data_IF_816873561948
#
_entry.id   IF_816873561948
#
_cell.length_a   1.000
_cell.length_b   1.000
_cell.length_c   1.000
_cell.angle_alpha   90.00
_cell.angle_beta   90.00
_cell.angle_gamma   90.00
#
_symmetry.space_group_name_H-M   'P 1'
#
loop_
_entity.id
_entity.type
_entity.pdbx_description
1 polymer ?
#
# COMPACT_ATOMS: atom_id res chain seq x y z
N UNK A 1 3.14 19.67 -25.37
CA UNK A 1 3.61 20.40 -23.82
C UNK A 1 4.69 19.35 -23.46
N UNK A 2 5.45 19.91 -22.81
CA UNK A 2 6.85 19.14 -22.27
C UNK A 2 6.39 18.32 -21.28
N UNK A 3 6.45 17.24 -21.09
CA UNK A 3 6.26 16.49 -19.96
C UNK A 3 8.08 16.55 -19.01
N UNK A 4 7.30 17.20 -18.05
CA UNK A 4 8.80 17.36 -17.19
C UNK A 4 9.24 16.21 -16.61
N UNK A 5 10.24 15.59 -16.38
CA UNK A 5 10.80 14.53 -15.89
C UNK A 5 10.40 14.31 -14.89
N UNK A 6 9.23 13.59 -13.88
CA UNK A 6 8.90 13.72 -12.59
C UNK A 6 10.57 13.79 -11.82
N UNK A 7 11.55 13.41 -11.99
CA UNK A 7 12.74 13.66 -11.24
C UNK A 7 13.08 14.67 -11.50
N UNK A 8 12.95 15.37 -12.06
CA UNK A 8 13.27 17.18 -12.37
C UNK A 8 12.13 18.09 -11.07
N UNK A 9 11.10 17.59 -10.93
CA UNK A 9 9.94 18.20 -10.73
C UNK A 9 10.13 17.82 -9.14
N UNK A 10 10.55 16.52 -8.71
CA UNK A 10 11.02 15.89 -7.47
C UNK A 10 11.93 16.97 -6.59
N UNK A 11 13.02 17.14 -7.82
CA UNK A 11 14.33 17.86 -6.91
C UNK A 11 13.67 19.29 -6.80
N UNK A 12 13.44 19.76 -7.64
CA UNK A 12 12.85 21.62 -7.55
C UNK A 12 12.05 21.51 -6.27
N UNK A 13 10.85 20.80 -5.93
CA UNK A 13 10.44 20.59 -4.36
C UNK A 13 11.36 20.70 -3.59
N UNK A 14 12.13 19.42 -3.47
CA UNK A 14 13.15 19.16 -2.50
C UNK A 14 13.93 21.13 -2.31
N UNK A 15 14.58 21.17 -3.41
CA UNK A 15 15.45 22.81 -3.02
C UNK A 15 14.45 23.85 -2.86
N UNK A 16 13.28 24.19 -3.45
CA UNK A 16 11.94 25.15 -2.70
C UNK A 16 12.04 24.89 -1.08
N UNK A 17 11.81 23.44 -0.70
CA UNK A 17 11.80 23.13 0.55
C UNK A 17 13.06 24.39 1.59
N UNK A 18 14.32 23.65 1.06
CA UNK A 18 15.91 24.02 1.51
C UNK A 18 15.80 25.53 1.19
N UNK A 19 15.08 25.71 0.48
CA UNK A 19 15.22 27.32 -0.02
C UNK A 19 14.53 28.36 1.45
N UNK A 20 13.18 27.65 1.01
CA UNK A 20 12.23 28.06 2.28
C UNK A 20 13.15 28.40 3.79
N UNK A 21 13.57 27.27 3.78
CA UNK A 21 14.84 27.05 5.76
C UNK A 21 15.83 28.14 5.24
N UNK A 22 16.20 28.43 4.16
CA UNK A 22 17.30 29.52 4.40
C UNK A 22 16.83 30.71 4.82
N UNK A 23 15.45 30.92 4.00
CA UNK A 23 14.52 32.51 3.82
C UNK A 23 14.65 33.20 5.09
N UNK A 24 14.00 31.48 6.07
CA UNK A 24 13.80 31.74 7.39
C UNK A 24 15.33 31.86 8.41
N UNK A 25 16.36 31.53 7.61
CA UNK A 25 17.45 31.85 8.14
C UNK A 25 17.74 33.19 8.05
N UNK A 26 17.88 33.38 6.91
CA UNK A 26 17.98 35.08 6.35
C UNK A 26 17.73 36.05 6.75
N UNK A 27 16.47 35.80 7.26
CA UNK A 27 14.92 36.37 8.07
C UNK A 27 15.36 36.56 9.38
N UNK A 28 16.49 36.25 10.14
CA UNK A 28 16.35 35.35 11.43
C UNK A 28 15.49 35.40 12.29
N UNK A 29 14.30 34.65 11.64
CA UNK A 29 13.53 33.45 12.60
C UNK A 29 13.88 32.56 12.51
N UNK A 30 13.46 31.50 13.82
CA UNK A 30 13.72 30.42 14.01
C UNK A 30 12.85 29.40 13.25
N UNK A 31 13.81 29.00 12.55
CA UNK A 31 13.27 27.93 11.09
C UNK A 31 12.32 26.80 11.79
N UNK A 32 10.79 26.95 11.24
CA UNK A 32 9.79 25.84 11.53
C UNK A 32 9.77 25.29 10.25
N UNK A 33 8.94 23.59 10.66
CA UNK A 33 8.38 23.36 10.05
C UNK A 33 7.03 22.72 10.50
N UNK A 34 5.97 23.12 9.50
CA UNK A 34 4.59 22.62 9.96
C UNK A 34 4.14 21.23 9.02
N UNK A 35 4.19 20.28 9.96
CA UNK A 35 3.71 18.80 9.45
C UNK A 35 1.99 18.33 10.01
N UNK A 36 1.17 18.06 9.57
CA UNK A 36 -0.08 17.40 9.69
C UNK A 36 0.46 16.34 10.85
N UNK A 37 -0.49 16.06 11.71
CA UNK A 37 -0.26 15.45 13.14
C UNK A 37 -0.85 13.96 12.56
N UNK A 38 0.26 12.98 12.93
CA UNK A 38 -0.15 11.31 12.38
C UNK A 38 -0.65 10.88 13.64
N UNK A 39 -2.02 11.09 14.16
CA UNK A 39 -2.58 9.72 14.97
C UNK A 39 -3.90 9.98 14.57
N UNK A 40 -4.45 9.01 15.39
CA UNK A 40 -5.74 7.89 14.85
C UNK A 40 -7.06 9.55 14.73
N UNK A 41 -6.94 10.60 16.09
CA UNK A 41 -7.65 11.37 16.14
C UNK A 41 -7.44 12.49 14.98
N UNK A 42 -6.54 12.48 14.19
CA UNK A 42 -6.09 13.63 13.58
C UNK A 42 -6.85 13.10 11.87
N UNK A 43 -7.33 12.09 11.81
CA UNK A 43 -8.02 11.25 10.31
C UNK A 43 -9.47 11.74 10.17
N UNK A 44 -9.22 12.40 9.33
CA UNK A 44 -10.84 12.92 8.35
C UNK A 44 -11.29 12.11 7.47
N UNK A 45 -12.31 11.35 7.46
CA UNK A 45 -13.23 10.45 6.38
C UNK A 45 -13.53 12.07 5.03
N UNK A 46 -12.83 11.52 4.07
CA UNK A 46 -13.07 12.45 2.61
C UNK A 46 -14.13 11.83 2.15
N UNK A 47 -15.20 12.11 2.49
CA UNK A 47 -16.62 11.47 1.61
C UNK A 47 -16.69 11.85 0.11
N UNK A 48 -16.03 12.79 -0.50
CA UNK A 48 -15.93 12.89 -1.99
C UNK A 48 -14.63 12.28 -2.72
N UNK A 49 -13.78 11.61 -1.86
CA UNK A 49 -12.36 11.15 -2.61
C UNK A 49 -12.83 9.62 -1.86
N UNK A 50 -13.54 9.42 -1.28
CA UNK A 50 -13.69 7.81 -0.52
C UNK A 50 -12.65 7.39 -0.10
N UNK A 51 -11.88 7.92 1.01
CA UNK A 51 -10.10 8.14 1.65
C UNK A 51 -9.94 8.74 2.58
N UNK A 52 -9.37 8.10 3.64
CA UNK A 52 -8.95 8.86 5.17
C UNK A 52 -7.56 9.75 4.88
N UNK A 53 -8.03 11.01 4.39
CA UNK A 53 -6.94 11.99 4.82
C UNK A 53 -6.87 12.84 6.28
N UNK A 54 -5.77 13.40 6.27
CA UNK A 54 -4.90 14.06 7.67
C UNK A 54 -5.92 15.41 7.53
N UNK A 55 -6.83 15.74 8.41
CA UNK A 55 -7.47 16.56 9.41
C UNK A 55 -6.32 17.87 9.45
N UNK A 56 -7.38 18.94 10.21
CA UNK A 56 -6.18 20.03 10.12
C UNK A 56 -5.62 20.36 11.40
N UNK A 57 -4.96 19.53 12.03
CA UNK A 57 -4.02 19.71 13.13
C UNK A 57 -3.39 19.54 12.73
N UNK A 58 -2.20 19.92 12.61
CA UNK A 58 -0.59 20.55 12.40
C UNK A 58 -0.31 20.41 13.83
N UNK A 59 1.33 19.65 13.36
CA UNK A 59 2.32 19.62 14.70
C UNK A 59 3.32 20.97 14.14
N UNK A 60 3.81 22.14 14.77
CA UNK A 60 4.67 22.91 14.20
C UNK A 60 6.11 22.03 14.92
N UNK A 61 7.21 21.84 14.34
CA UNK A 61 8.96 21.78 13.96
C UNK A 61 9.65 23.05 14.70
N UNK A 62 9.91 23.13 15.16
CA UNK A 62 10.64 24.61 15.71
C UNK A 62 11.96 24.25 16.28
N UNK A 63 13.08 25.12 15.82
CA UNK A 63 14.45 24.38 16.19
C UNK A 63 14.35 25.55 17.13
N UNK A 64 13.47 25.90 18.01
CA UNK A 64 13.69 26.70 19.12
C UNK A 64 14.41 25.85 20.56
N UNK A 65 14.22 24.57 20.34
CA UNK A 65 14.62 23.22 21.17
C UNK A 65 16.11 22.53 20.66
N UNK A 66 16.86 22.02 21.16
CA UNK A 66 17.98 21.10 21.02
C UNK A 66 17.37 20.04 19.95
N UNK A 67 16.34 19.67 20.26
CA UNK A 67 15.61 18.13 19.75
C UNK A 67 15.13 18.81 18.22
N UNK A 68 14.74 19.98 18.13
CA UNK A 68 14.07 20.22 17.15
C UNK A 68 15.38 21.02 16.01
N UNK A 69 16.50 21.55 16.66
CA UNK A 69 17.27 21.67 16.01
C UNK A 69 18.29 20.28 15.37
N UNK A 70 18.13 19.55 16.07
CA UNK A 70 19.10 18.30 15.39
C UNK A 70 18.16 17.83 14.77
N UNK A 71 16.96 17.72 14.50
CA UNK A 71 15.84 17.27 13.52
C UNK A 71 15.85 18.16 12.49
N UNK A 72 15.58 19.39 12.53
CA UNK A 72 15.99 20.22 11.11
C UNK A 72 17.23 19.91 10.49
N UNK A 73 18.40 19.82 11.03
CA UNK A 73 19.95 19.60 10.66
C UNK A 73 19.89 18.19 10.15
N UNK A 74 19.34 17.48 10.61
CA UNK A 74 19.24 15.89 9.80
C UNK A 74 18.59 16.06 8.45
N UNK A 75 16.67 16.96 8.20
CA UNK A 75 16.31 17.04 7.54
C UNK A 75 17.11 17.83 6.18
N UNK A 76 17.73 18.58 6.47
CA UNK A 76 18.74 19.25 5.59
C UNK A 76 19.71 18.67 4.71
N UNK A 77 20.60 17.37 5.92
CA UNK A 77 21.08 16.87 5.30
C UNK A 77 20.83 15.61 4.48
N UNK A 78 19.41 15.37 4.65
CA UNK A 78 18.63 13.90 3.68
C UNK A 78 18.17 14.61 2.36
N UNK A 79 17.69 16.06 2.56
CA UNK A 79 17.20 16.56 1.27
C UNK A 79 18.78 17.03 0.37
N UNK A 80 19.99 17.26 0.65
CA UNK A 80 21.08 17.44 -0.06
C UNK A 80 21.65 16.17 -0.42
N UNK A 81 21.20 14.76 0.76
CA UNK A 81 21.64 13.24 -0.09
C UNK A 81 20.59 13.15 -1.23
N UNK A 82 19.20 13.67 -1.16
CA UNK A 82 18.22 13.33 -2.31
C UNK A 82 18.37 13.81 -2.90
N UNK A 83 18.39 15.25 -2.70
CA UNK A 83 18.62 15.76 -4.66
C UNK A 83 20.27 15.38 -5.41
N UNK A 84 21.40 15.00 -4.61
CA UNK A 84 22.67 14.60 -5.46
C UNK A 84 22.03 13.08 -5.50
N UNK A 85 21.40 12.26 -5.71
CA UNK A 85 20.97 11.06 -5.67
C UNK A 85 19.93 11.43 -7.31
N UNK A 86 19.63 12.38 -6.48
CA UNK A 86 18.50 12.10 -7.99
C UNK A 86 19.26 13.16 -9.29
N UNK A 87 20.50 13.64 -8.82
CA UNK A 87 21.34 14.20 -10.09
C UNK A 87 22.25 13.16 -10.73
N UNK A 88 22.40 12.43 -9.79
CA UNK A 88 23.29 10.84 -10.38
C UNK A 88 22.49 10.30 -10.48
N UNK A 89 21.44 10.13 -11.09
CA UNK A 89 20.28 8.94 -11.22
C UNK A 89 20.48 7.53 -10.33
N UNK A 90 21.11 8.13 -9.57
CA UNK A 90 20.68 6.40 -8.08
C UNK A 90 19.86 6.23 -7.17
N UNK A 91 19.74 4.98 -6.86
CA UNK A 91 18.32 4.57 -6.32
C UNK A 91 19.34 4.23 -4.70
N UNK A 92 18.75 5.03 -3.71
CA UNK A 92 19.36 3.80 -2.48
C UNK A 92 18.02 3.57 -1.82
N UNK A 93 18.07 2.27 -0.40
CA UNK A 93 17.45 2.16 0.04
C UNK A 93 16.78 2.63 1.79
N UNK A 94 15.68 2.46 2.21
CA UNK A 94 15.55 2.72 3.93
C UNK A 94 17.04 2.76 4.95
N UNK A 95 17.34 1.64 4.39
CA UNK A 95 18.85 1.43 5.54
C UNK A 95 19.48 1.64 4.79
N UNK A 96 20.09 2.14 3.61
CA UNK A 96 21.12 2.49 3.03
C UNK A 96 21.40 4.07 3.53
N UNK A 97 20.43 5.06 3.57
CA UNK A 97 20.02 6.31 4.42
C UNK A 97 20.46 6.04 5.16
N UNK A 98 20.42 5.12 6.11
CA UNK A 98 20.84 5.28 7.76
C UNK A 98 22.51 4.69 7.65
N UNK A 99 22.80 3.89 6.92
CA UNK A 99 24.27 3.42 7.02
C UNK A 99 25.25 4.92 6.23
N UNK A 100 24.33 5.76 5.23
CA UNK A 100 25.17 6.86 4.76
C UNK A 100 25.07 7.99 5.67
N UNK A 101 24.11 8.01 6.45
CA UNK A 101 24.06 8.74 7.33
C UNK A 101 25.68 8.70 8.66
N UNK A 102 25.77 7.82 8.97
CA UNK A 102 26.93 7.51 9.61
C UNK A 102 27.85 7.99 9.00
N UNK A 103 28.44 7.78 7.62
CA UNK A 103 29.52 8.67 7.05
C UNK A 103 29.10 9.85 7.11
N UNK A 104 28.55 10.44 7.34
CA UNK A 104 28.31 12.25 7.03
C UNK A 104 29.51 13.04 8.56
N UNK A 105 29.87 13.94 7.96
CA UNK A 105 30.76 14.62 8.65
C UNK A 105 30.36 15.49 10.32
N UNK A 106 29.19 15.26 9.85
CA UNK A 106 28.34 15.56 11.85
C UNK A 106 27.82 14.44 12.23
N UNK A 107 28.35 14.27 13.59
CA UNK A 107 27.91 13.33 14.23
C UNK A 107 26.33 13.63 14.71
N UNK A 108 26.04 14.59 15.16
CA UNK A 108 24.81 14.84 15.28
C UNK A 108 23.63 15.03 14.31
N UNK A 109 23.96 14.97 13.01
CA UNK A 109 23.13 14.37 11.78
C UNK A 109 23.27 12.75 11.75
N UNK A 110 23.67 12.32 12.34
CA UNK A 110 23.50 10.71 12.39
C UNK A 110 22.28 9.88 12.75
N UNK A 111 21.57 8.92 12.15
CA UNK A 111 20.64 8.20 12.62
C UNK A 111 20.49 7.54 13.85
N UNK A 112 20.06 7.90 14.62
CA UNK A 112 20.01 7.18 16.21
C UNK A 112 19.08 5.50 15.55
N UNK A 113 18.67 5.49 15.02
CA UNK A 113 18.08 4.20 14.14
C UNK A 113 16.82 4.24 12.58
N UNK A 114 16.54 3.13 12.59
CA UNK A 114 16.12 3.39 11.39
C UNK A 114 14.79 3.89 11.13
N UNK A 115 14.17 3.93 12.69
CA UNK A 115 12.52 4.31 12.66
C UNK A 115 12.90 5.67 12.50
N UNK A 116 13.88 6.34 12.69
CA UNK A 116 14.31 8.16 12.80
C UNK A 116 14.72 8.52 11.74
N UNK A 117 15.15 7.39 10.48
CA UNK A 117 15.23 7.62 8.89
C UNK A 117 13.82 7.79 8.10
N UNK A 118 12.85 7.05 8.64
CA UNK A 118 11.65 6.64 8.56
C UNK A 118 10.96 7.54 8.38
N UNK A 119 10.66 8.22 9.72
CA UNK A 119 9.91 9.36 10.04
C UNK A 119 10.30 10.34 9.25
N UNK A 120 11.63 10.90 9.16
CA UNK A 120 12.17 11.91 8.40
C UNK A 120 11.93 11.39 6.67
N UNK A 121 12.29 10.62 5.92
CA UNK A 121 11.86 10.65 4.67
C UNK A 121 10.07 10.96 4.84
N UNK A 122 9.27 10.15 5.76
CA UNK A 122 7.82 10.25 5.59
C UNK A 122 7.73 12.00 5.61
N UNK A 123 8.23 12.44 6.84
CA UNK A 123 8.01 13.82 6.87
C UNK A 123 8.17 14.88 5.64
N UNK A 124 9.58 14.97 4.46
CA UNK A 124 10.10 15.14 3.50
C UNK A 124 9.08 14.85 2.29
N UNK A 125 7.92 13.63 2.06
CA UNK A 125 6.93 13.36 1.55
C UNK A 125 5.95 13.99 1.47
N UNK A 126 5.58 14.24 2.89
CA UNK A 126 4.38 15.03 3.23
C UNK A 126 4.40 16.32 2.66
N UNK A 127 5.58 17.31 2.99
CA UNK A 127 5.80 18.58 3.09
C UNK A 127 6.42 19.00 1.58
N UNK A 128 7.16 18.06 0.55
CA UNK A 128 7.31 18.40 -0.89
C UNK A 128 5.95 17.50 -1.89
N UNK A 129 5.00 16.76 -0.88
CA UNK A 129 3.93 16.29 -1.95
C UNK A 129 4.66 15.36 -2.44
N UNK A 130 5.53 15.47 -2.66
CA UNK A 130 6.53 14.13 -3.53
C UNK A 130 6.14 13.06 -2.90
N UNK A 131 6.30 11.61 -3.54
CA UNK A 131 6.42 10.46 -3.09
C UNK A 131 8.03 10.23 -3.21
N UNK A 132 7.98 9.01 -2.18
CA UNK A 132 9.35 8.64 -1.48
C UNK A 132 10.04 7.91 -3.05
N UNK A 133 8.91 7.14 -3.73
CA UNK A 133 9.23 6.49 -5.04
C UNK A 133 10.16 7.44 -5.83
N UNK A 134 9.41 8.67 -5.74
CA UNK A 134 9.90 9.97 -6.95
C UNK A 134 11.32 10.14 -6.38
N UNK A 135 11.61 9.82 -5.42
CA UNK A 135 13.03 10.26 -4.36
C UNK A 135 14.31 9.17 -4.64
N UNK A 136 13.47 8.27 -5.55
CA UNK A 136 14.61 6.88 -6.00
C UNK A 136 14.58 6.25 -4.47
N UNK A 137 14.23 6.57 -3.65
CA UNK A 137 13.63 6.17 -2.57
C UNK A 137 13.70 4.32 -2.92
N UNK A 138 14.06 3.64 -2.33
CA UNK A 138 13.35 2.05 -2.16
C UNK A 138 13.02 1.16 -1.10
N UNK A 139 11.92 0.97 -1.08
CA UNK A 139 11.34 0.07 0.11
C UNK A 139 12.38 -1.03 -0.09
N UNK A 140 12.42 -2.17 1.13
CA UNK A 140 13.21 -3.15 1.46
C UNK A 140 12.33 -4.32 0.91
N UNK A 141 11.12 -3.92 1.47
CA UNK A 141 9.77 -5.00 1.24
C UNK A 141 9.72 -5.12 -0.72
N UNK A 142 9.88 -6.24 -0.79
CA UNK A 142 9.48 -6.95 -2.49
C UNK A 142 7.94 -6.07 -2.71
N UNK A 143 7.78 -6.04 -3.48
CA UNK A 143 6.53 -6.17 -4.25
C UNK A 143 6.54 -7.34 -4.30
N UNK A 144 4.23 -7.21 -4.26
CA UNK A 144 3.84 -9.01 -4.91
C UNK A 144 4.22 -9.32 -6.04
N UNK A 145 3.15 -9.96 -6.41
CA UNK A 145 3.08 -11.10 -7.24
C UNK A 145 2.02 -10.80 -8.09
N UNK A 146 1.99 -10.44 -9.74
CA UNK A 146 0.72 -10.48 -10.62
C UNK A 146 0.66 -11.48 -11.61
N UNK A 147 -0.23 -12.27 -11.92
CA UNK A 147 -0.64 -13.18 -12.59
C UNK A 147 -1.59 -12.59 -13.49
N UNK A 148 -1.93 -13.54 -14.60
CA UNK A 148 -3.05 -13.02 -15.41
C UNK A 148 -2.75 -12.54 -16.66
N UNK A 149 -4.19 -12.25 -17.66
CA UNK A 149 -3.92 -11.84 -19.46
C UNK A 149 -3.78 -10.25 -19.02
N UNK A 150 -2.32 -9.66 -18.79
CA UNK A 150 -1.98 -8.48 -18.62
C UNK A 150 -0.69 -8.04 -19.32
N UNK A 151 -0.62 -7.20 -20.38
CA UNK A 151 0.65 -6.85 -21.22
C UNK A 151 0.84 -5.48 -20.74
N UNK A 152 2.24 -5.49 -19.71
CA UNK A 152 3.14 -4.57 -19.49
C UNK A 152 4.39 -4.24 -20.25
N UNK A 153 4.98 -3.09 -20.46
CA UNK A 153 6.02 -2.33 -20.33
C UNK A 153 6.58 -2.44 -19.76
N UNK A 154 7.52 -2.74 -19.21
CA UNK A 154 8.35 -2.18 -17.86
C UNK A 154 9.79 -1.70 -18.34
N UNK A 155 10.07 0.20 -18.02
CA UNK A 155 11.16 0.59 -18.16
C UNK A 155 12.16 0.43 -16.91
N UNK A 156 13.12 -0.77 -17.86
CA UNK A 156 14.27 -1.09 -16.88
C UNK A 156 15.44 -0.21 -17.20
N UNK A 157 16.12 -0.29 -16.36
CA UNK A 157 18.03 0.65 -16.57
C UNK A 157 18.57 -0.21 -17.71
N UNK A 158 18.05 -1.15 -18.42
CA UNK A 158 18.95 -2.05 -18.98
C UNK A 158 18.25 -2.29 -20.27
N UNK A 159 17.03 -1.22 -20.57
CA UNK A 159 16.25 -1.03 -21.74
C UNK A 159 14.58 -0.74 -21.92
N UNK A 160 13.38 -1.12 -22.23
CA UNK A 160 12.52 -0.92 -22.41
C UNK A 160 12.32 -2.76 -22.26
N UNK A 161 11.11 -3.35 -22.40
CA UNK A 161 11.01 -4.44 -21.66
C UNK A 161 9.25 -5.42 -21.84
N UNK A 162 8.59 -5.46 -22.71
CA UNK A 162 7.22 -5.81 -22.71
C UNK A 162 7.19 -7.59 -22.05
N UNK A 163 6.20 -7.56 -21.72
CA UNK A 163 6.27 -8.63 -20.57
C UNK A 163 4.89 -8.94 -20.57
N UNK A 164 4.35 -9.97 -21.11
CA UNK A 164 2.65 -10.48 -21.01
C UNK A 164 2.90 -12.04 -19.56
N UNK A 165 2.22 -11.60 -18.24
CA UNK A 165 1.95 -11.60 -17.48
C UNK A 165 1.23 -12.98 -17.27
N UNK A 166 1.30 -14.06 -18.29
CA UNK A 166 0.55 -15.31 -18.30
C UNK A 166 1.93 -15.76 -18.86
N UNK A 167 2.33 -15.62 -20.00
CA UNK A 167 3.13 -16.15 -21.14
C UNK A 167 4.64 -15.93 -20.83
N UNK A 168 5.13 -14.82 -20.37
CA UNK A 168 6.45 -14.55 -20.62
C UNK A 168 6.66 -14.62 -18.74
N UNK A 169 5.94 -15.00 -18.35
CA UNK A 169 6.61 -15.31 -16.44
C UNK A 169 6.08 -16.83 -16.33
N UNK A 170 6.92 -17.15 -15.72
CA UNK A 170 6.85 -18.50 -15.00
C UNK A 170 6.04 -19.04 -13.87
N UNK A 171 5.41 -20.42 -13.42
CA UNK A 171 4.67 -20.35 -12.47
C UNK A 171 4.99 -19.46 -11.04
N UNK A 172 6.05 -18.63 -10.63
CA UNK A 172 5.97 -17.48 -10.07
C UNK A 172 5.22 -16.34 -9.87
N UNK A 173 4.67 -15.79 -10.98
CA UNK A 173 4.12 -14.75 -11.54
C UNK A 173 5.22 -13.44 -12.02
N UNK A 174 4.47 -12.25 -12.27
CA UNK A 174 5.23 -10.68 -12.73
C UNK A 174 5.52 -9.96 -11.44
N UNK A 175 6.91 -10.58 -10.28
CA UNK A 175 7.33 -9.26 -9.34
C UNK A 175 6.95 -8.02 -9.54
N UNK A 176 6.40 -7.40 -8.50
CA UNK A 176 6.06 -6.16 -9.11
C UNK A 176 7.23 -5.01 -8.30
N UNK A 177 7.88 -4.25 -9.86
CA UNK A 177 8.47 -3.65 -9.09
C UNK A 177 8.69 -2.38 -7.95
N UNK A 178 9.83 -1.75 -7.44
CA UNK A 178 9.74 -1.22 -6.49
C UNK A 178 8.67 0.58 -7.13
N UNK A 179 8.81 0.67 -7.68
CA UNK A 179 8.38 2.02 -8.95
C UNK A 179 7.32 1.44 -9.27
N UNK A 180 5.96 1.64 -9.29
CA UNK A 180 4.90 0.79 -9.93
C UNK A 180 4.65 1.57 -11.27
N UNK A 181 5.26 3.21 -11.05
CA UNK A 181 4.63 4.16 -11.63
C UNK A 181 5.42 4.18 -13.39
N UNK A 182 6.56 3.61 -13.54
CA UNK A 182 7.84 3.20 -14.69
C UNK A 182 6.67 2.06 -15.22
N UNK A 183 5.58 1.81 -14.82
CA UNK A 183 4.81 0.56 -15.89
C UNK A 183 4.06 1.32 -16.92
N UNK A 184 3.87 0.76 -17.78
CA UNK A 184 3.11 1.41 -19.09
C UNK A 184 1.96 -0.14 -19.74
N UNK A 185 1.12 0.35 -19.23
CA UNK A 185 0.22 -0.47 -19.69
C UNK A 185 -0.53 -0.23 -20.96
N UNK A 186 -0.24 -1.77 -21.88
CA UNK A 186 -0.38 -2.06 -23.41
C UNK A 186 -1.61 -2.65 -23.67
N UNK A 187 -1.92 -3.69 -23.19
CA UNK A 187 -3.25 -4.34 -23.69
C UNK A 187 -3.59 -5.35 -22.08
N UNK A 188 -4.83 -5.47 -22.06
CA UNK A 188 -5.39 -6.07 -21.01
C UNK A 188 -6.91 -6.96 -21.55
N UNK A 189 -6.92 -7.86 -21.16
CA UNK A 189 -7.94 -8.73 -21.45
C UNK A 189 -8.34 -9.57 -20.18
N UNK A 190 -8.61 -8.20 -18.79
CA UNK A 190 -8.95 -8.83 -17.56
C UNK A 190 -10.24 -8.02 -17.58
N UNK A 191 -11.22 -8.92 -17.05
CA UNK A 191 -12.72 -8.45 -16.71
C UNK A 191 -12.70 -7.97 -14.79
N UNK A 192 -12.22 -8.64 -14.07
CA UNK A 192 -11.97 -8.07 -12.28
C UNK A 192 -10.48 -8.58 -12.42
N UNK A 193 -9.92 -8.08 -10.90
CA UNK A 193 -8.86 -8.21 -10.09
C UNK A 193 -9.05 -9.18 -9.03
N UNK A 194 -8.44 -10.25 -8.86
CA UNK A 194 -8.57 -10.61 -7.42
C UNK A 194 -7.16 -10.67 -6.56
N UNK A 195 -7.43 -9.70 -5.78
CA UNK A 195 -6.01 -9.40 -4.79
C UNK A 195 -6.57 -10.95 -3.42
N UNK A 196 -5.28 -11.91 -3.52
CA UNK A 196 -5.39 -12.56 -2.55
C UNK A 196 -4.01 -12.79 -1.45
N UNK A 197 -4.64 -13.39 -0.49
CA UNK A 197 -3.21 -12.94 0.35
C UNK A 197 -2.70 -14.19 0.82
N UNK A 198 -3.06 -15.44 0.43
CA UNK A 198 -2.05 -16.40 0.62
C UNK A 198 -1.81 -17.03 -0.18
N UNK A 199 -0.05 -17.43 -0.23
CA UNK A 199 0.18 -17.75 -1.43
C UNK A 199 -0.13 -19.10 -2.25
N UNK A 200 -0.76 -20.22 -1.03
CA UNK A 200 -1.22 -20.77 -1.20
C UNK A 200 -2.51 -21.05 -2.29
N UNK A 201 -3.10 -20.20 -1.87
CA UNK A 201 -4.50 -19.71 -2.85
C UNK A 201 -3.77 -19.23 -3.81
N UNK A 202 -2.92 -18.12 -3.96
CA UNK A 202 -2.35 -18.14 -5.57
C UNK A 202 -2.25 -18.91 -6.20
N UNK A 203 -1.34 -19.75 -5.62
CA UNK A 203 -0.84 -21.17 -6.73
C UNK A 203 -1.76 -21.86 -7.33
N UNK A 204 -2.86 -22.21 -6.32
CA UNK A 204 -3.65 -23.10 -6.53
C UNK A 204 -4.42 -22.37 -7.45
N UNK A 205 -5.04 -21.08 -7.30
CA UNK A 205 -5.89 -20.69 -8.92
C UNK A 205 -5.41 -20.74 -9.78
N UNK A 206 -3.94 -20.49 -9.72
CA UNK A 206 -3.29 -20.59 -11.05
C UNK A 206 -2.37 -21.91 -11.61
N UNK A 207 -2.88 -23.20 -10.38
CA UNK A 207 -3.20 -24.22 -10.90
C UNK A 207 -4.33 -24.86 -11.60
N UNK A 208 -5.16 -24.71 -11.39
CA UNK A 208 -6.49 -24.77 -11.91
C UNK A 208 -6.67 -23.86 -13.50
N UNK A 209 -5.95 -22.68 -13.64
CA UNK A 209 -6.29 -22.14 -14.85
C UNK A 209 -7.19 -20.90 -14.64
N UNK A 210 -7.32 -20.80 -13.26
CA UNK A 210 -8.96 -19.31 -13.20
C UNK A 210 -8.90 -18.55 -13.66
N UNK A 211 -7.58 -18.25 -13.66
CA UNK A 211 -7.18 -16.71 -14.62
C UNK A 211 -7.44 -16.58 -16.38
N UNK A 212 -7.36 -17.91 -16.81
CA UNK A 212 -7.41 -18.27 -18.01
C UNK A 212 -9.36 -18.05 -18.20
N UNK A 213 -9.91 -18.80 -17.28
CA UNK A 213 -11.73 -19.38 -17.40
C UNK A 213 -11.88 -17.75 -17.40
N UNK A 214 -11.83 -17.08 -16.42
CA UNK A 214 -12.46 -15.91 -15.87
C UNK A 214 -11.94 -14.40 -16.21
N UNK A 215 -10.85 -14.59 -17.19
CA UNK A 215 -10.25 -13.37 -17.52
C UNK A 215 -9.30 -12.51 -16.32
N UNK A 216 -9.45 -12.79 -14.71
CA UNK A 216 -9.04 -12.15 -13.94
C UNK A 216 -7.54 -12.08 -13.90
N UNK A 217 -7.00 -11.21 -13.21
CA UNK A 217 -6.16 -11.11 -12.86
C UNK A 217 -5.58 -10.80 -11.49
N UNK A 218 -4.86 -12.07 -10.91
CA UNK A 218 -4.43 -12.57 -9.72
C UNK A 218 -3.21 -12.10 -8.76
N UNK A 219 -3.36 -11.06 -7.98
CA UNK A 219 -2.55 -10.08 -7.57
C UNK A 219 -2.38 -10.88 -6.06
N UNK A 220 -1.22 -10.95 -5.96
CA UNK A 220 -0.55 -12.01 -4.42
C UNK A 220 -0.72 -10.69 -3.33
N UNK A 221 -0.77 -11.01 -2.44
CA UNK A 221 -0.86 -9.44 -1.46
C UNK A 221 0.27 -9.73 -0.32
N UNK A 222 0.68 -11.51 0.11
CA UNK A 222 1.37 -11.51 1.00
C UNK A 222 1.73 -10.91 2.51
N UNK A 223 0.05 -10.85 2.66
CA UNK A 223 -0.35 -10.68 4.34
C UNK A 223 -0.34 -9.34 3.71
N UNK A 224 0.31 -8.03 4.63
CA UNK A 224 0.02 -6.68 4.50
C UNK A 224 0.58 -5.95 3.40
N UNK A 225 0.04 -5.59 2.08
CA UNK A 225 0.44 -5.21 0.96
C UNK A 225 1.23 -4.05 0.86
N UNK A 226 2.56 -4.29 0.46
CA UNK A 226 3.62 -3.26 0.02
C UNK A 226 2.75 -2.26 -0.48
N UNK A 227 3.43 -0.89 -0.40
CA UNK A 227 2.48 0.43 -1.18
C UNK A 227 2.92 -0.07 -2.86
N UNK A 228 3.70 0.00 -3.40
CA UNK A 228 3.87 -0.38 -4.95
C UNK A 228 2.70 -1.80 -4.94
N UNK A 229 2.47 -2.85 -4.01
CA UNK A 229 1.49 -3.49 -4.74
C UNK A 229 -0.16 -2.48 -4.42
N UNK A 230 -0.18 -1.90 -3.33
CA UNK A 230 -1.69 -1.10 -3.61
C UNK A 230 -1.83 -0.26 -4.42
N UNK A 231 -0.11 0.50 -5.01
CA UNK A 231 -0.42 1.34 -5.71
C UNK A 231 -0.90 0.83 -7.60
N UNK A 232 -0.37 -0.10 -7.82
CA UNK A 232 -1.05 -0.89 -9.13
C UNK A 232 -2.37 -1.27 -8.95
N UNK A 233 -2.75 -1.73 -8.29
CA UNK A 233 -4.45 -2.11 -7.95
C UNK A 233 -4.95 -0.51 -8.36
N UNK A 234 -4.64 0.39 -7.55
CA UNK A 234 -5.55 1.45 -7.65
C UNK A 234 -5.03 2.13 -9.30
N UNK A 235 -3.75 1.64 -10.27
CA UNK A 235 -3.58 1.95 -11.27
C UNK A 235 -4.37 1.33 -12.17
N UNK A 236 -4.60 -0.01 -11.96
CA UNK A 236 -5.14 -0.76 -12.68
C UNK A 236 -7.11 -0.50 -12.67
N UNK A 237 -7.26 0.04 -11.58
CA UNK A 237 -8.41 0.61 -11.05
C UNK A 237 -9.02 1.93 -11.94
N UNK A 238 -8.05 2.85 -11.99
CA UNK A 238 -8.44 4.33 -12.16
C UNK A 238 -8.11 4.64 -13.66
N UNK A 239 -6.83 3.77 -14.01
CA UNK A 239 -6.55 3.85 -15.55
C UNK A 239 -7.52 3.06 -16.59
N UNK A 240 -7.59 1.60 -16.02
CA UNK A 240 -8.11 0.50 -17.06
C UNK A 240 -9.88 0.68 -16.87
N UNK A 241 -9.92 0.72 -15.26
CA UNK A 241 -11.60 0.56 -14.65
C UNK A 241 -11.61 -0.95 -14.80
N UNK A 242 -10.45 -1.47 -14.17
CA UNK A 242 -10.89 -2.75 -13.42
C UNK A 242 -11.03 -2.95 -12.51
N UNK A 243 -12.36 -3.42 -12.19
CA UNK A 243 -13.12 -3.59 -10.77
C UNK A 243 -11.64 -4.62 -9.57
N UNK A 244 -11.57 -4.11 -8.77
CA UNK A 244 -10.86 -4.55 -7.56
C UNK A 244 -11.19 -5.14 -6.26
N UNK A 245 -11.11 -6.95 -6.51
CA UNK A 245 -11.53 -7.99 -5.53
C UNK A 245 -10.61 -8.27 -4.62
N UNK A 246 -11.09 -8.38 -3.30
CA UNK A 246 -10.31 -8.63 -2.13
C UNK A 246 -10.82 -10.29 -1.46
N UNK A 247 -10.03 -11.06 -1.53
CA UNK A 247 -10.23 -12.26 -1.03
C UNK A 247 -8.76 -12.75 -0.22
N UNK A 248 -9.63 -12.65 1.19
CA UNK A 248 -8.29 -13.04 2.42
C UNK A 248 -9.25 -14.04 3.26
N UNK A 249 -8.47 -14.69 5.14
CA UNK A 249 -9.14 -14.72 5.65
C UNK A 249 -10.00 -14.38 6.49
N UNK A 250 -10.71 -15.21 6.80
CA UNK A 250 -12.27 -14.70 7.75
C UNK A 250 -11.80 -14.70 9.32
N UNK A 251 -10.76 -13.61 9.10
CA UNK A 251 -10.13 -12.86 10.84
C UNK A 251 -10.00 -11.76 10.75
N UNK A 252 -9.73 -10.97 12.03
CA UNK A 252 -9.68 -9.58 11.79
C UNK A 252 -8.33 -8.39 11.53
N UNK A 253 -7.34 -9.74 11.45
CA UNK A 253 -5.88 -8.86 10.77
C UNK A 253 -6.42 -9.18 8.94
N UNK A 254 -6.99 -9.74 8.38
CA UNK A 254 -7.14 -10.37 7.31
C UNK A 254 -8.52 -9.08 6.53
N UNK A 255 -9.02 -8.52 7.77
CA UNK A 255 -10.31 -7.29 7.43
C UNK A 255 -8.87 -6.20 6.86
N UNK A 256 -8.11 -6.14 7.86
CA UNK A 256 -6.41 -5.09 8.05
C UNK A 256 -6.30 -4.71 6.65
N UNK A 257 -6.10 -5.89 6.34
CA UNK A 257 -5.59 -6.24 4.59
C UNK A 257 -6.12 -5.27 4.17
N UNK A 258 -7.83 -6.16 3.88
CA UNK A 258 -8.57 -5.34 3.39
C UNK A 258 -8.84 -3.53 3.26
N UNK A 259 -9.10 -3.31 4.58
CA UNK A 259 -9.00 -1.86 4.91
C UNK A 259 -7.84 -1.17 4.89
N UNK A 260 -6.26 -1.84 4.30
CA UNK A 260 -5.74 -2.01 3.77
C UNK A 260 -4.99 -1.17 2.40
N UNK A 261 -6.01 -1.84 1.66
CA UNK A 261 -6.25 -1.98 0.27
C UNK A 261 -7.10 -0.39 0.09
N UNK A 262 -8.39 -0.78 0.56
CA UNK A 262 -9.70 -0.01 0.06
C UNK A 262 -9.35 1.58 0.79
N UNK A 263 -9.32 1.92 1.87
CA UNK A 263 -8.95 3.09 2.62
C UNK A 263 -7.80 3.40 2.62
N UNK A 264 -7.00 2.96 2.57
CA UNK A 264 -5.18 3.18 2.88
C UNK A 264 -4.39 3.18 4.30
N UNK A 265 -3.98 3.29 5.17
CA UNK A 265 -3.38 3.19 6.21
C UNK A 265 -3.31 4.29 6.66
N UNK A 266 -3.42 4.15 8.22
CA UNK A 266 -3.58 5.18 9.16
C UNK A 266 -2.37 6.25 9.06
N UNK A 267 -1.29 5.70 8.86
CA UNK A 267 0.43 6.20 8.76
C UNK A 267 0.26 7.12 7.78
N UNK A 268 -0.26 6.72 6.83
CA UNK A 268 -0.07 6.72 5.02
C UNK A 268 -1.22 7.67 4.63
N UNK A 269 -1.99 8.65 5.45
CA UNK A 269 -2.97 8.81 4.99
C UNK A 269 -3.14 10.24 3.94
N UNK A 270 -2.03 10.68 3.69
CA UNK A 270 -1.76 11.34 2.93
C UNK A 270 -1.46 11.13 1.46
N UNK A 271 -0.92 9.82 1.40
CA UNK A 271 -0.50 8.53 0.37
C UNK A 271 -2.05 7.94 0.16
N UNK A 272 -3.37 8.22 1.12
CA UNK A 272 -4.47 7.41 1.16
C UNK A 272 -5.31 7.69 -0.49
N UNK A 273 -5.14 8.70 -0.68
CA UNK A 273 -5.81 9.07 -2.58
C UNK A 273 -4.82 8.40 -3.53
N UNK A 274 -3.74 8.48 -3.61
CA UNK A 274 -2.79 7.71 -4.30
C UNK A 274 -2.72 6.36 -4.34
N UNK A 275 -2.90 5.69 -3.26
CA UNK A 275 -2.64 4.19 -2.95
C UNK A 275 -4.16 3.41 -2.34
N UNK A 276 -5.45 4.09 -2.10
CA UNK A 276 -6.55 3.46 -1.79
C UNK A 276 -7.74 3.42 -2.90
N UNK A 277 -8.12 2.08 -2.74
CA UNK A 277 -8.86 1.78 -3.37
C UNK A 277 -10.02 1.53 -2.97
N UNK A 278 -10.96 2.37 -2.60
CA UNK A 278 -12.39 2.83 -1.83
C UNK A 278 -13.33 1.76 -2.66
N UNK A 279 -12.78 1.09 -3.85
CA UNK A 279 -14.40 1.16 -4.89
C UNK A 279 -13.64 -0.96 -4.73
N UNK A 280 -13.31 -1.39 -4.46
CA UNK A 280 -12.70 -2.45 -4.23
C UNK A 280 -13.58 -3.17 -2.97
N UNK A 281 -14.17 -4.72 -3.67
CA UNK A 281 -14.90 -5.37 -2.95
C UNK A 281 -14.76 -6.22 -2.26
N UNK A 282 -15.02 -6.68 -1.04
CA UNK A 282 -14.83 -7.97 -0.47
C UNK A 282 -15.23 -9.29 -0.66
N UNK A 283 -15.06 -10.15 -1.15
CA UNK A 283 -15.11 -11.67 -1.72
C UNK A 283 -15.35 -12.16 -0.01
N UNK A 284 -14.25 -12.29 0.49
CA UNK A 284 -14.62 -12.96 1.12
C UNK A 284 -13.09 -13.71 2.16
N UNK A 285 -12.84 -15.00 2.64
CA UNK A 285 -14.19 -15.60 3.62
C UNK A 285 -14.87 -14.81 4.04
N UNK A 286 -16.32 -14.59 4.16
CA UNK A 286 -17.37 -13.94 5.25
C UNK A 286 -17.76 -14.46 6.44
N UNK A 287 -17.82 -14.21 7.04
CA UNK A 287 -18.94 -15.03 8.76
C UNK A 287 -19.97 -16.19 8.41
N UNK A 288 -20.18 -15.00 7.12
CA UNK A 288 -21.80 -16.03 6.72
C UNK A 288 -21.26 -17.29 6.13
N UNK A 289 -20.21 -16.95 5.13
CA UNK A 289 -19.69 -17.93 4.60
C UNK A 289 -19.31 -19.55 5.22
N UNK A 290 -18.85 -18.98 6.72
CA UNK A 290 -18.22 -20.51 7.30
C UNK A 290 -19.25 -20.99 8.04
N UNK A 291 -20.76 -20.51 7.96
CA UNK A 291 -21.91 -21.36 8.24
C UNK A 291 -22.80 -21.68 7.44
N UNK A 292 -22.92 -21.21 5.99
CA UNK A 292 -23.39 -21.67 5.10
C UNK A 292 -22.22 -22.71 4.29
N UNK A 293 -20.80 -22.81 4.12
CA UNK A 293 -20.24 -23.78 3.66
C UNK A 293 -19.72 -24.72 4.67
N UNK A 294 -20.08 -24.87 6.25
CA UNK A 294 -19.83 -25.40 7.08
C UNK A 294 -18.57 -25.47 7.11
N UNK A 295 -17.31 -24.89 7.31
CA UNK A 295 -16.01 -24.92 7.00
C UNK A 295 -15.17 -25.32 8.65
N UNK A 296 -13.99 -25.61 8.06
CA UNK A 296 -13.31 -26.18 9.13
C UNK A 296 -12.89 -24.85 9.83
N UNK A 297 -13.29 -24.70 10.89
CA UNK A 297 -13.31 -23.01 11.76
C UNK A 297 -12.27 -23.36 13.05
N UNK A 298 -11.57 -22.85 13.21
CA UNK A 298 -10.99 -22.39 14.56
C UNK A 298 -12.04 -21.25 15.82
N UNK A 299 -11.61 -21.42 17.29
CA UNK A 299 -12.27 -20.22 17.72
C UNK A 299 -11.60 -19.52 17.86
N UNK A 300 -11.93 -18.09 18.31
CA UNK A 300 -11.63 -16.88 18.20
C UNK A 300 -10.45 -16.88 19.82
N UNK A 301 -9.34 -16.31 19.39
CA UNK A 301 -8.74 -15.84 20.51
C UNK A 301 -9.16 -14.32 21.70
N UNK A 302 -8.74 -14.47 23.14
CA UNK A 302 -9.23 -13.06 23.46
C UNK A 302 -8.65 -12.14 22.56
N UNK A 303 -7.14 -11.89 22.01
CA UNK A 303 -7.15 -11.05 21.19
C UNK A 303 -7.76 -10.61 20.07
N UNK A 304 -8.32 -12.08 18.97
CA UNK A 304 -9.04 -11.50 17.86
C UNK A 304 -10.48 -10.92 18.39
N UNK A 305 -11.02 -11.36 19.81
CA UNK A 305 -12.13 -10.74 20.04
C UNK A 305 -11.70 -9.11 20.22
N UNK A 306 -10.62 -8.32 20.93
CA UNK A 306 -10.37 -7.35 21.24
C UNK A 306 -10.30 -6.56 19.78
N UNK A 307 -9.51 -6.87 18.46
CA UNK A 307 -8.96 -6.49 17.68
C UNK A 307 -10.44 -6.17 17.16
N UNK A 308 -11.43 -6.94 16.83
CA UNK A 308 -12.85 -6.78 15.96
C UNK A 308 -13.48 -6.12 17.13
N UNK A 309 -13.63 -5.63 18.09
CA UNK A 309 -14.38 -5.01 18.70
C UNK A 309 -13.62 -3.31 18.75
N UNK A 310 -12.30 -3.31 18.18
CA UNK A 310 -11.35 -2.63 18.25
C UNK A 310 -11.97 -1.66 16.67
N UNK A 311 -12.01 -3.08 15.73
CA UNK A 311 -12.77 -2.83 14.28
C UNK A 311 -13.91 -2.41 14.48
N UNK A 312 -14.73 -2.38 14.83
CA UNK A 312 -16.38 -1.67 15.28
C UNK A 312 -16.12 -0.22 15.63
N UNK A 313 -15.27 0.22 16.36
CA UNK A 313 -14.78 1.56 16.54
C UNK A 313 -14.11 2.36 15.82
N UNK A 314 -13.50 1.63 14.48
CA UNK A 314 -13.20 2.07 13.85
C UNK A 314 -13.80 2.71 12.48
N UNK A 315 -13.99 3.92 12.65
CA UNK A 315 -14.66 4.24 11.14
C UNK A 315 -14.38 3.63 9.88
N UNK A 316 -13.81 3.23 9.09
CA UNK A 316 -13.28 2.55 8.23
C UNK A 316 -13.95 1.39 8.04
N UNK A 317 -14.78 0.63 8.83
CA UNK A 317 -15.35 -0.30 8.77
C UNK A 317 -17.31 -0.17 9.45
N UNK A 318 -17.51 0.87 9.55
CA UNK A 318 -18.68 1.93 10.27
C UNK A 318 -19.74 1.60 9.09
N UNK A 319 -19.45 0.86 7.92
CA UNK A 319 -20.53 0.56 7.43
C UNK A 319 -21.71 -0.78 7.76
N UNK A 320 -22.80 -0.50 7.14
CA UNK A 320 -23.85 -1.58 7.58
C UNK A 320 -23.50 -2.59 7.08
N UNK A 321 -22.85 -2.82 5.83
CA UNK A 321 -22.14 -4.41 5.81
C UNK A 321 -21.00 -5.08 6.30
N UNK A 322 -19.98 -4.08 7.59
CA UNK A 322 -19.11 -4.46 7.92
C UNK A 322 -19.26 -4.73 9.56
N UNK A 323 -20.52 -3.79 9.74
CA UNK A 323 -20.88 -4.13 11.47
C UNK A 323 -21.93 -5.15 11.32
N UNK A 324 -22.60 -5.83 10.51
CA UNK A 324 -23.58 -6.89 10.37
C UNK A 324 -22.28 -8.26 10.24
N UNK A 325 -20.96 -7.71 9.68
CA UNK A 325 -20.23 -9.40 9.25
C UNK A 325 -19.06 -9.29 10.52
N UNK A 326 -18.84 -8.43 10.95
CA UNK A 326 -17.93 -8.49 12.44
C UNK A 326 -19.14 -8.67 13.82
N UNK A 327 -20.42 -8.17 13.44
CA UNK A 327 -21.07 -8.63 14.95
C UNK A 327 -21.45 -10.21 15.14
N UNK A 328 -21.60 -11.09 13.47
CA UNK A 328 -21.80 -12.07 13.03
C UNK A 328 -20.38 -13.07 13.22
N UNK A 329 -19.54 -12.56 12.97
CA UNK A 329 -18.05 -13.57 14.06
C UNK A 329 -17.89 -12.88 14.99
N UNK A 330 -18.32 -12.13 15.73
CA UNK A 330 -18.46 -12.43 17.46
C UNK A 330 -19.40 -13.39 18.12
N UNK A 331 -20.61 -12.95 17.20
CA UNK A 331 -21.60 -14.24 17.62
C UNK A 331 -21.14 -15.65 17.78
N UNK A 332 -21.10 -16.16 16.50
CA UNK A 332 -20.20 -17.34 16.44
C UNK A 332 -19.06 -17.62 16.63
N UNK A 333 -17.95 -16.86 17.16
CA UNK A 333 -17.06 -16.88 18.09
C UNK A 333 -15.92 -17.65 17.24
N UNK A 334 -16.21 -17.94 15.73
CA UNK A 334 -15.14 -18.75 15.47
C UNK A 334 -14.29 -18.20 14.18
N UNK A 335 -13.06 -18.53 13.74
CA UNK A 335 -12.67 -17.91 12.21
C UNK A 335 -12.15 -19.04 11.16
N UNK A 336 -11.85 -18.81 9.97
CA UNK A 336 -11.95 -19.94 8.84
C UNK A 336 -10.58 -18.96 8.18
N UNK A 337 -9.59 -20.05 7.57
CA UNK A 337 -8.37 -19.91 6.47
C UNK A 337 -8.83 -19.81 5.24
N UNK A 338 -8.00 -19.23 4.59
CA UNK A 338 -8.72 -19.61 3.05
C UNK A 338 -9.06 -21.14 2.73
N UNK A 339 -7.88 -21.55 3.01
CA UNK A 339 -7.56 -22.95 3.29
C UNK A 339 -8.47 -24.00 3.39
N UNK A 340 -9.02 -23.43 4.60
CA UNK A 340 -10.33 -24.42 4.98
C UNK A 340 -11.17 -24.65 3.82
N UNK A 341 -11.65 -23.62 2.81
CA UNK A 341 -12.02 -24.41 1.68
C UNK A 341 -11.42 -25.61 1.27
N UNK A 342 -10.31 -25.61 0.86
CA UNK A 342 -9.60 -26.80 0.22
C UNK A 342 -10.23 -28.28 0.82
N UNK A 343 -10.88 -28.26 2.38
CA UNK A 343 -11.09 -29.74 2.78
C UNK A 343 -12.71 -30.21 2.03
N UNK A 344 -12.88 -29.36 1.28
CA UNK A 344 -14.10 -29.53 0.55
C UNK A 344 -13.78 -29.97 -0.84
N UNK A 345 -12.80 -29.93 -1.06
CA UNK A 345 -12.38 -30.15 -2.66
C UNK A 345 -11.02 -29.42 -2.99
N UNK A 346 -9.92 -30.05 -4.14
CA UNK A 346 -9.09 -29.10 -5.01
C UNK A 346 -9.94 -28.22 -5.61
N UNK A 347 -11.06 -28.56 -6.43
CA UNK A 347 -11.28 -27.30 -7.12
C UNK A 347 -12.56 -26.63 -6.88
N UNK A 348 -12.95 -26.56 -5.41
CA UNK A 348 -14.29 -26.44 -4.56
C UNK A 348 -14.07 -25.15 -5.16
N UNK A 349 -12.65 -24.31 -4.81
CA UNK A 349 -13.07 -22.80 -4.57
C UNK A 349 -12.90 -22.17 -5.92
N UNK A 350 -12.88 -22.75 -6.81
CA UNK A 350 -12.62 -22.13 -8.35
C UNK A 350 -13.60 -22.42 -9.31
N UNK A 351 -14.45 -23.68 -8.97
CA UNK A 351 -15.47 -23.89 -9.42
C UNK A 351 -16.96 -24.04 -8.78
N UNK A 352 -17.10 -23.35 -7.74
CA UNK A 352 -18.27 -23.22 -6.65
C UNK A 352 -18.47 -22.04 -5.78
N UNK A 353 -17.38 -22.15 -5.49
CA UNK A 353 -17.33 -20.52 -3.94
C UNK A 353 -17.07 -19.43 -4.57
N UNK A 354 -15.87 -19.39 -5.88
CA UNK A 354 -15.39 -18.18 -6.52
C UNK A 354 -16.75 -17.73 -7.42
N UNK A 355 -17.56 -18.30 -8.45
CA UNK A 355 -18.14 -18.18 -9.46
C UNK A 355 -19.41 -17.93 -8.92
N UNK A 356 -20.08 -18.49 -7.90
CA UNK A 356 -21.51 -18.44 -6.99
C UNK A 356 -21.26 -16.47 -6.46
N UNK A 357 -20.25 -16.23 -5.66
CA UNK A 357 -20.17 -15.55 -4.95
C UNK A 357 -19.16 -14.16 -6.07
N UNK A 358 -19.37 -14.21 -7.10
CA UNK A 358 -18.59 -13.55 -8.38
C UNK A 358 -19.89 -12.61 -9.14
N UNK A 359 -21.09 -14.07 -8.84
CA UNK A 359 -22.28 -13.42 -10.24
C UNK A 359 -23.19 -13.14 -8.98
N UNK A 360 -23.21 -13.68 -7.20
CA UNK A 360 -23.71 -12.65 -6.34
C UNK A 360 -23.77 -11.19 -6.55
N UNK A 361 -22.39 -10.87 -6.63
CA UNK A 361 -21.33 -9.71 -6.28
C UNK A 361 -21.92 -8.76 -7.37
N UNK A 362 -22.24 -9.32 -8.72
CA UNK A 362 -22.59 -8.87 -10.30
C UNK A 362 -21.21 -8.55 -10.78
N UNK A 363 -19.77 -9.24 -10.91
CA UNK A 363 -18.75 -9.01 -11.33
C UNK A 363 -18.47 -9.78 -12.62
N UNK A 364 -19.41 -11.11 -12.86
CA UNK A 364 -18.92 -11.69 -14.06
C UNK A 364 -20.52 -11.79 -14.34
#
# INVERSE_FOLDING_TARGET
MSTQDPNTDAREELIDLAAEFYDQFAGGQIPEMTLPTRTKSNIEYDEEKGVWVYGDRTSTRSANSVRGARKLLKAIYTIEFLANQLEEDRSSTLRELYYLSESWDNEEAQFSGQDESNQLVEDLEIVSGVTREDFHMRPEESGATLMGPLELREQTRRGEREIHCQKDVGEGGYQIPNNPDTIEFLDHDVDFMLAVETGGMRDRLVENGFDEEYNCLVVHLKGQPARATRRIIKRLHDEQGIPALVFTDGDPWSYRIYGSVAYGSIKSAHLSEYLATPEADYVGIRPEDIVEYDLPTDPLSDSDVNALESELEDPRFQTEFWEEQIQLQLDIDKKAEQQALASRGLDFVTDTYLPERLDEMGVI
#
